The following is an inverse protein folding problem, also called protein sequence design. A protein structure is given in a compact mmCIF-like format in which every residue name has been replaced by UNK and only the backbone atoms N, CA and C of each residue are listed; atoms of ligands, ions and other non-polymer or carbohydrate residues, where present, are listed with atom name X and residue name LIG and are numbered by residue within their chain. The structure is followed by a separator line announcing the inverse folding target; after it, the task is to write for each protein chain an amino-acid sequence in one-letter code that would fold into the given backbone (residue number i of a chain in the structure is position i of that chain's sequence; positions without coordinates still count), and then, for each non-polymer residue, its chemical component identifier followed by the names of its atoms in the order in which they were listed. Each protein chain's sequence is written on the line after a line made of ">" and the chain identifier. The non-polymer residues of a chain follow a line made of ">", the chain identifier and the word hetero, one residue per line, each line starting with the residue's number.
data_IF_004955608523
#
_entry.id   IF_004955608523
#
_cell.length_a   1.000
_cell.length_b   1.000
_cell.length_c   1.000
_cell.angle_alpha   90.00
_cell.angle_beta   90.00
_cell.angle_gamma   90.00
#
_symmetry.space_group_name_H-M   'P 1'
#
loop_
_entity.id
_entity.type
_entity.pdbx_description
1 polymer ?
#
# COMPACT_ATOMS: atom_id res chain seq x y z
N UNK A 1 16.46 7.30 12.06
CA UNK A 1 15.33 7.56 10.75
C UNK A 1 14.30 6.31 10.86
N UNK A 2 12.92 7.22 11.23
CA UNK A 2 11.78 6.30 11.91
C UNK A 2 10.13 6.62 11.03
N UNK A 3 10.59 7.38 9.66
CA UNK A 3 9.59 7.26 8.85
C UNK A 3 10.15 6.74 7.52
N UNK A 4 8.89 6.28 6.75
CA UNK A 4 9.17 5.41 5.69
C UNK A 4 9.29 6.05 4.60
N UNK A 5 9.50 7.38 4.15
CA UNK A 5 9.81 8.54 3.63
C UNK A 5 11.31 8.60 3.19
N UNK A 6 11.54 9.08 4.38
CA UNK A 6 13.22 9.13 4.63
C UNK A 6 13.95 7.70 4.56
N UNK A 7 13.01 7.36 5.24
CA UNK A 7 14.04 5.81 4.99
C UNK A 7 14.23 5.12 3.61
N UNK A 8 13.16 5.26 2.59
CA UNK A 8 13.58 5.17 0.88
C UNK A 8 14.30 6.12 0.34
N UNK A 9 14.44 7.24 1.01
CA UNK A 9 15.69 8.57 0.19
C UNK A 9 17.11 8.02 0.57
N UNK A 10 16.58 7.71 1.93
CA UNK A 10 18.09 6.92 2.40
C UNK A 10 18.78 5.74 2.06
N UNK A 11 18.01 4.71 1.72
CA UNK A 11 17.86 3.65 1.18
C UNK A 11 18.98 3.99 -0.62
N UNK A 12 17.74 4.66 -1.11
CA UNK A 12 18.39 5.14 -2.82
C UNK A 12 19.47 5.90 -2.68
N UNK A 13 20.11 7.05 -1.61
CA UNK A 13 20.89 7.61 -1.75
C UNK A 13 22.42 6.44 -1.68
N UNK A 14 22.06 5.42 -0.63
CA UNK A 14 23.10 4.40 0.05
C UNK A 14 22.98 3.49 -0.83
N UNK A 15 22.51 3.05 -1.80
CA UNK A 15 22.17 1.81 -2.37
C UNK A 15 21.16 2.26 -4.02
N UNK A 16 21.80 2.97 -4.71
CA UNK A 16 21.60 3.51 -6.48
C UNK A 16 21.03 2.57 -7.21
N UNK A 17 21.11 1.53 -7.00
CA UNK A 17 20.92 0.09 -8.14
C UNK A 17 19.91 -0.95 -7.16
N UNK A 18 19.28 -1.25 -7.82
CA UNK A 18 18.08 -0.45 -8.24
C UNK A 18 17.78 0.69 -7.67
N UNK A 19 16.73 1.74 -8.23
CA UNK A 19 16.38 2.68 -7.74
C UNK A 19 15.11 2.44 -7.04
N UNK A 20 14.78 3.01 -6.21
CA UNK A 20 13.61 3.71 -5.38
C UNK A 20 12.61 4.87 -6.12
N UNK A 21 13.55 5.92 -6.59
CA UNK A 21 13.29 6.77 -7.73
C UNK A 21 13.67 6.61 -8.43
N UNK A 22 13.05 6.28 -9.71
CA UNK A 22 13.77 5.73 -11.06
C UNK A 22 13.69 6.85 -11.83
N UNK A 23 12.99 8.22 -12.01
CA UNK A 23 13.09 9.25 -12.39
C UNK A 23 13.30 10.77 -11.51
N UNK A 24 14.05 10.43 -9.94
CA UNK A 24 14.56 11.18 -8.98
C UNK A 24 13.37 12.29 -8.52
N UNK A 25 13.44 13.23 -8.69
CA UNK A 25 12.50 14.55 -8.27
C UNK A 25 11.15 14.12 -8.65
N UNK A 26 10.91 13.62 -9.97
CA UNK A 26 9.77 13.40 -10.70
C UNK A 26 9.10 12.27 -9.66
N UNK A 27 9.75 11.08 -9.44
CA UNK A 27 8.87 10.02 -8.71
C UNK A 27 9.36 10.36 -7.49
N UNK A 28 9.74 11.01 -6.77
CA UNK A 28 9.76 11.32 -5.40
C UNK A 28 8.51 12.63 -5.34
N UNK A 29 7.92 13.47 -6.14
CA UNK A 29 6.87 14.11 -5.61
C UNK A 29 6.00 13.39 -6.41
N UNK A 30 6.08 12.43 -7.16
CA UNK A 30 5.00 11.26 -7.36
C UNK A 30 4.54 10.47 -6.04
N UNK A 31 5.43 9.97 -5.45
CA UNK A 31 5.30 9.52 -4.43
C UNK A 31 4.63 10.58 -3.30
N UNK A 32 4.98 11.31 -2.96
CA UNK A 32 3.96 12.61 -2.21
C UNK A 32 2.40 12.34 -2.36
N UNK A 33 2.26 12.55 -3.60
CA UNK A 33 0.99 12.62 -4.33
C UNK A 33 0.33 11.43 -4.14
N UNK A 34 0.79 10.06 -4.27
CA UNK A 34 -0.02 8.84 -4.30
C UNK A 34 -0.18 8.84 -2.35
N UNK A 35 0.81 8.99 -1.95
CA UNK A 35 0.74 9.20 0.13
C UNK A 35 -0.46 10.40 0.18
N UNK A 36 -0.47 11.20 -0.13
CA UNK A 36 -1.55 12.21 -0.24
C UNK A 36 -2.36 11.58 -0.82
N UNK A 37 -2.98 11.08 -1.90
CA UNK A 37 -4.27 10.43 -2.88
C UNK A 37 -4.84 9.40 -1.89
N UNK A 38 -3.63 8.38 -1.56
CA UNK A 38 -4.13 7.20 -0.90
C UNK A 38 -5.32 7.68 0.86
N UNK A 39 -4.77 8.71 1.16
CA UNK A 39 -5.57 8.52 2.86
C UNK A 39 -6.87 8.85 2.87
N UNK A 40 -7.43 9.26 1.77
CA UNK A 40 -9.27 9.24 1.91
C UNK A 40 -9.60 7.65 1.60
N UNK A 41 -9.30 6.98 0.59
CA UNK A 41 -9.38 5.39 0.74
C UNK A 41 -9.12 4.78 1.61
N UNK A 42 -7.63 4.54 2.31
CA UNK A 42 -7.68 3.95 3.41
C UNK A 42 -8.25 4.13 5.15
N UNK A 43 -8.68 5.66 4.65
CA UNK A 43 -9.59 5.94 6.23
C UNK A 43 -10.55 5.18 5.96
N UNK A 44 -11.11 4.86 5.11
CA UNK A 44 -12.67 4.00 4.87
C UNK A 44 -13.20 3.31 5.02
N UNK A 45 -11.73 2.62 5.06
CA UNK A 45 -11.56 0.77 5.17
C UNK A 45 -11.15 0.48 6.45
N UNK A 46 -10.47 1.80 7.36
CA UNK A 46 -10.27 1.18 8.84
C UNK A 46 -11.30 0.61 9.07
N UNK A 47 -12.43 1.04 8.97
CA UNK A 47 -13.25 0.45 9.98
C UNK A 47 -13.93 -0.94 9.29
N UNK A 48 -13.50 -1.16 8.46
CA UNK A 48 -13.69 -2.55 7.75
C UNK A 48 -12.50 -3.68 7.98
N UNK A 49 -10.99 -3.41 8.46
CA UNK A 49 -10.05 -3.97 8.20
C UNK A 49 -9.20 -4.02 9.91
N UNK A 50 -9.67 -2.53 10.74
CA UNK A 50 -9.40 -2.54 12.17
C UNK A 50 -9.88 -3.38 12.85
N UNK A 51 -11.04 -4.13 13.34
CA UNK A 51 -12.17 -4.45 13.80
C UNK A 51 -10.77 -6.35 13.96
N UNK A 52 -10.52 -6.32 12.45
CA UNK A 52 -9.94 -8.23 11.80
C UNK A 52 -8.28 -7.77 12.64
N UNK A 53 -7.90 -6.95 13.42
CA UNK A 53 -6.34 -6.94 13.98
C UNK A 53 -6.11 -8.10 15.14
N UNK A 54 -7.54 -8.29 15.66
CA UNK A 54 -7.73 -9.24 16.97
C UNK A 54 -7.31 -10.84 16.69
N UNK A 55 -7.46 -10.97 14.94
CA UNK A 55 -7.57 -11.98 14.72
C UNK A 55 -6.35 -12.53 13.95
N UNK A 56 -5.22 -11.63 13.60
CA UNK A 56 -3.92 -11.27 12.82
C UNK A 56 -2.62 -11.38 13.85
N UNK A 57 -3.14 -10.26 14.95
CA UNK A 57 -2.01 -10.29 16.19
C UNK A 57 -1.80 -11.41 17.03
N UNK A 58 -0.36 -11.29 17.93
CA UNK A 58 0.24 -12.14 18.98
C UNK A 58 -0.76 -11.38 20.01
N UNK A 59 -0.82 -11.69 20.79
CA UNK A 59 -1.60 -11.46 22.44
C UNK A 59 -1.27 -10.47 22.88
N UNK A 60 0.48 -10.04 22.79
CA UNK A 60 0.90 -8.85 23.48
C UNK A 60 0.67 -7.84 22.13
N UNK A 61 0.30 -7.60 20.90
CA UNK A 61 0.48 -7.18 19.63
C UNK A 61 -1.36 -6.56 20.04
N UNK A 62 -1.96 -7.87 19.93
CA UNK A 62 -3.56 -7.19 20.25
C UNK A 62 -4.04 -6.27 21.26
N UNK A 63 -3.35 -6.70 22.28
CA UNK A 63 -3.96 -5.87 23.98
C UNK A 63 -3.53 -4.55 23.76
N UNK A 64 -2.33 -4.21 22.90
CA UNK A 64 -1.58 -3.21 23.16
C UNK A 64 -2.68 -2.12 21.64
N UNK A 65 -2.73 -2.94 20.48
CA UNK A 65 -3.40 -2.75 20.02
C UNK A 65 -4.94 -1.87 19.89
N UNK A 66 -5.33 -2.96 20.55
CA UNK A 66 -7.08 -2.21 20.76
C UNK A 66 -7.22 -1.54 21.99
N UNK A 67 -6.11 -1.45 22.78
CA UNK A 67 -5.97 -0.06 23.64
C UNK A 67 -5.65 0.34 23.31
N UNK A 68 -4.87 1.01 22.39
CA UNK A 68 -4.29 2.61 21.46
C UNK A 68 -5.63 2.92 20.77
N UNK A 69 -5.98 2.10 19.43
CA UNK A 69 -6.75 2.18 18.75
C UNK A 69 -8.18 2.47 19.38
N UNK A 70 -8.92 1.63 20.74
CA UNK A 70 -10.10 2.22 21.03
C UNK A 70 -9.90 3.93 21.70
N UNK A 71 -9.04 4.04 22.46
CA UNK A 71 -8.46 5.20 22.79
C UNK A 71 -9.01 6.32 21.78
N UNK A 72 -8.15 6.09 20.40
CA UNK A 72 -7.77 7.25 19.15
C UNK A 72 -9.59 7.40 18.94
N UNK A 73 -10.68 5.93 18.35
CA UNK A 73 -11.72 5.80 17.81
C UNK A 73 -12.81 6.41 19.16
N UNK A 74 -12.67 6.70 20.54
CA UNK A 74 -13.44 6.69 21.28
C UNK A 74 -14.86 5.38 22.03
N UNK A 75 -14.48 4.48 21.03
CA UNK A 75 -14.95 3.51 21.29
C UNK A 75 -14.17 1.97 20.78
N UNK A 76 -15.07 0.82 21.16
CA UNK A 76 -14.71 -0.94 20.97
C UNK A 76 -14.66 -0.71 19.36
N UNK A 77 -13.29 -1.43 19.29
CA UNK A 77 -12.65 -1.17 17.69
C UNK A 77 -13.78 -2.56 16.76
N UNK A 78 -14.61 -3.53 17.63
CA UNK A 78 -15.72 -4.18 17.50
C UNK A 78 -17.24 -3.51 16.90
N UNK A 79 -17.11 -2.58 17.52
CA UNK A 79 -18.41 -0.95 16.80
C UNK A 79 -17.80 -0.11 16.06
N UNK A 80 -16.51 -0.64 15.52
CA UNK A 80 -16.00 -0.07 13.84
C UNK A 80 -16.85 -0.36 12.73
N UNK A 81 -16.69 -1.91 12.51
CA UNK A 81 -17.58 -2.61 11.41
C UNK A 81 -19.25 -2.09 11.38
N UNK A 82 -19.94 -1.59 9.98
CA UNK A 82 -20.97 -0.91 10.08
C UNK A 82 -22.23 -2.73 10.43
N UNK A 83 -23.09 -2.89 10.67
CA UNK A 83 -24.00 -3.60 11.05
C UNK A 83 -25.07 -4.45 10.30
N UNK A 84 -24.58 -3.44 9.06
CA UNK A 84 -25.42 -3.33 7.91
C UNK A 84 -24.76 -3.41 6.76
N UNK A 85 -25.68 -4.51 5.50
CA UNK A 85 -25.05 -4.46 4.16
C UNK A 85 -25.12 -3.28 4.09
N UNK A 86 -25.90 -2.09 3.84
CA UNK A 86 -25.69 -0.94 2.92
C UNK A 86 -24.57 0.00 3.71
N UNK A 87 -24.17 -0.08 4.70
CA UNK A 87 -23.11 0.45 5.86
C UNK A 87 -21.52 0.21 5.05
N UNK A 88 -21.76 -1.03 5.35
CA UNK A 88 -20.47 -1.71 4.62
C UNK A 88 -20.33 -1.49 2.62
N UNK A 89 -21.17 -1.39 2.14
CA UNK A 89 -21.32 -1.38 0.80
C UNK A 89 -21.03 0.34 0.41
N UNK A 90 -21.59 1.32 1.64
CA UNK A 90 -21.62 2.56 1.20
C UNK A 90 -19.77 2.94 1.59
N UNK A 91 -19.10 2.21 2.33
CA UNK A 91 -18.03 2.41 2.67
C UNK A 91 -16.77 1.69 1.78
N UNK A 92 -17.33 0.54 1.09
CA UNK A 92 -16.51 0.25 0.27
C UNK A 92 -16.63 1.11 -1.15
N UNK A 93 -17.71 1.63 -1.84
CA UNK A 93 -17.99 2.15 -3.05
C UNK A 93 -17.34 3.93 -2.66
N UNK A 94 -17.11 4.58 -1.43
CA UNK A 94 -16.49 5.53 -1.36
C UNK A 94 -15.23 5.09 -1.24
N UNK A 95 -14.49 4.25 -0.93
CA UNK A 95 -13.28 3.70 -1.24
C UNK A 95 -12.94 3.67 -2.49
N UNK A 96 -13.77 3.02 -3.21
CA UNK A 96 -13.31 2.88 -5.00
C UNK A 96 -13.53 4.18 -5.65
N UNK A 97 -14.61 5.21 -4.76
CA UNK A 97 -14.66 6.44 -5.58
C UNK A 97 -13.39 7.59 -5.64
N UNK A 98 -12.37 7.08 -4.61
CA UNK A 98 -11.36 7.53 -4.23
C UNK A 98 -9.91 6.72 -4.89
N UNK A 99 -10.39 5.51 -5.48
CA UNK A 99 -9.36 4.84 -5.85
C UNK A 99 -9.20 5.17 -7.49
N UNK A 100 -10.31 5.22 -7.59
CA UNK A 100 -10.55 5.86 -9.75
C UNK A 100 -9.64 6.46 -10.23
N UNK A 101 -8.85 7.43 -9.26
CA UNK A 101 -7.14 8.36 -9.68
C UNK A 101 -6.19 7.44 -10.02
N UNK A 102 -6.05 6.23 -9.21
CA UNK A 102 -5.05 5.50 -9.03
C UNK A 102 -5.23 4.43 -10.34
N UNK A 103 -6.09 4.13 -11.19
CA UNK A 103 -6.69 3.58 -11.97
C UNK A 103 -6.30 4.10 -13.31
N UNK A 104 -6.77 5.93 -13.41
CA UNK A 104 -5.98 6.32 -14.81
C UNK A 104 -4.81 6.57 -14.37
N UNK A 105 -4.08 6.70 -13.04
CA UNK A 105 -2.41 6.95 -13.23
C UNK A 105 -2.15 5.78 -13.61
N UNK A 106 -2.16 4.49 -13.44
CA UNK A 106 -1.70 3.25 -13.80
C UNK A 106 -2.16 3.04 -15.46
N UNK A 107 -3.33 3.49 -15.98
CA UNK A 107 -3.71 3.08 -17.47
C UNK A 107 -2.83 4.19 -17.72
N UNK A 108 -2.44 5.46 -17.42
CA UNK A 108 -1.62 7.01 -18.41
C UNK A 108 -2.23 7.03 -19.44
N UNK A 109 -1.82 7.54 -20.53
CA UNK A 109 -2.83 8.90 -21.26
C UNK A 109 -3.21 7.93 -22.37
N UNK A 110 -3.88 6.62 -22.06
CA UNK A 110 -4.00 5.46 -23.01
C UNK A 110 -3.62 4.43 -23.80
N UNK A 111 -3.97 3.15 -24.34
CA UNK A 111 -4.08 2.10 -24.62
C UNK A 111 -2.72 1.91 -25.26
N UNK A 112 -1.64 1.47 -25.75
CA UNK A 112 -0.50 1.46 -25.76
C UNK A 112 0.44 2.68 -26.20
N UNK A 113 0.32 3.97 -24.60
CA UNK A 113 0.76 4.84 -24.67
C UNK A 113 1.91 4.52 -23.22
N UNK A 114 1.61 3.99 -22.46
CA UNK A 114 2.49 3.68 -21.22
C UNK A 114 2.43 1.95 -21.53
N UNK A 115 4.09 2.15 -20.93
CA UNK A 115 4.34 0.44 -21.21
C UNK A 115 4.60 0.34 -19.80
N UNK A 116 4.32 -1.16 -19.38
CA UNK A 116 4.51 -1.99 -17.62
C UNK A 116 3.48 -1.58 -17.05
N UNK A 117 3.22 -1.99 -15.96
CA UNK A 117 2.43 -2.11 -15.06
C UNK A 117 2.40 -1.18 -13.70
N UNK A 118 3.69 -0.75 -13.15
CA UNK A 118 3.96 0.54 -12.56
C UNK A 118 3.29 2.00 -12.82
N UNK A 119 3.08 3.25 -12.16
CA UNK A 119 2.83 4.19 -12.16
C UNK A 119 4.06 4.86 -12.98
N UNK A 120 5.19 4.60 -13.53
CA UNK A 120 6.46 5.35 -14.41
C UNK A 120 6.53 4.55 -15.06
N UNK A 121 6.11 2.86 -15.02
CA UNK A 121 6.36 1.99 -16.51
C UNK A 121 6.40 0.80 -16.02
N UNK A 122 7.85 0.35 -16.93
CA UNK A 122 8.25 -1.12 -16.85
C UNK A 122 8.83 -1.16 -15.55
N UNK A 123 9.09 -0.40 -14.54
CA UNK A 123 10.23 -0.24 -13.34
C UNK A 123 9.06 -0.02 -11.98
N UNK A 124 9.53 -0.65 -11.15
CA UNK A 124 8.88 0.21 -9.97
C UNK A 124 9.31 1.11 -9.27
N UNK A 125 8.65 1.94 -8.76
CA UNK A 125 9.47 3.58 -7.64
C UNK A 125 8.24 3.10 -6.26
N UNK A 126 8.87 3.94 -5.36
CA UNK A 126 8.40 4.07 -4.20
C UNK A 126 7.13 4.28 -4.40
N UNK A 127 6.76 5.75 -5.27
CA UNK A 127 4.98 5.44 -5.01
C UNK A 127 4.17 4.02 -5.29
N UNK A 128 4.93 3.13 -6.35
CA UNK A 128 4.18 1.96 -6.44
C UNK A 128 4.07 1.35 -5.22
N UNK A 129 4.91 1.17 -4.18
CA UNK A 129 5.26 0.52 -2.88
C UNK A 129 3.93 0.74 -1.98
N UNK A 130 3.92 2.47 -2.19
CA UNK A 130 2.75 3.45 -1.04
C UNK A 130 1.46 2.36 -1.83
N UNK A 131 1.15 2.62 -2.82
CA UNK A 131 -0.20 1.93 -3.30
C UNK A 131 0.04 0.55 -3.17
N UNK A 132 0.75 -0.63 -2.91
CA UNK A 132 0.78 -2.11 -3.06
C UNK A 132 0.58 -1.89 -1.82
N UNK A 133 0.99 -1.53 -0.31
CA UNK A 133 1.18 -1.70 0.61
C UNK A 133 -0.20 -1.30 0.70
N UNK A 134 -1.31 -0.50 0.65
CA UNK A 134 -2.65 -0.82 0.70
C UNK A 134 -3.58 -2.04 0.22
N UNK A 135 -2.84 -2.25 -0.94
CA UNK A 135 -3.35 -4.12 -1.78
C UNK A 135 -3.52 -4.80 -0.88
N UNK A 136 -1.89 -4.85 -0.13
CA UNK A 136 -1.32 -5.59 0.45
C UNK A 136 -2.10 -6.12 2.10
N UNK A 137 -2.41 -4.94 2.24
CA UNK A 137 -3.27 -4.94 3.42
C UNK A 137 -4.79 -5.12 3.53
N UNK A 138 -5.51 -5.21 2.42
CA UNK A 138 -6.71 -5.71 1.95
C UNK A 138 -6.88 -6.96 1.81
N UNK A 139 -5.83 -7.80 1.22
CA UNK A 139 -5.27 -9.01 0.65
C UNK A 139 -5.65 -9.68 1.71
N UNK A 140 -4.47 -9.02 2.90
CA UNK A 140 -3.97 -9.98 4.14
C UNK A 140 -5.52 -10.26 5.94
N UNK A 141 -6.00 -9.37 5.27
CA UNK A 141 -7.58 -9.05 6.35
C UNK A 141 -8.96 -9.19 5.77
N UNK A 142 -9.01 -8.53 4.57
CA UNK A 142 -9.85 -8.79 3.84
C UNK A 142 -10.11 -9.38 2.36
N UNK A 143 -10.18 -10.72 2.25
CA UNK A 143 -10.23 -10.88 0.45
C UNK A 143 -11.15 -10.62 -0.08
N UNK A 144 -12.79 -10.37 0.65
CA UNK A 144 -13.58 -9.72 -0.24
C UNK A 144 -13.92 -8.35 -0.73
N UNK A 145 -12.99 -7.16 -0.05
CA UNK A 145 -12.53 -5.77 -0.03
C UNK A 145 -11.41 -5.88 -1.10
N UNK A 146 -10.43 -6.56 -1.06
CA UNK A 146 -9.22 -6.91 -1.93
C UNK A 146 -9.88 -7.31 -3.24
N UNK A 147 -10.85 -8.23 -3.28
CA UNK A 147 -11.71 -9.01 -4.68
C UNK A 147 -12.52 -7.19 -5.21
N UNK A 148 -13.23 -6.73 -4.13
CA UNK A 148 -13.82 -5.54 -4.45
C UNK A 148 -12.38 -4.20 -5.78
N UNK A 149 -11.31 -4.50 -5.21
CA UNK A 149 -10.62 -3.52 -5.59
C UNK A 149 -9.65 -4.17 -7.18
N UNK A 150 -9.43 -5.38 -6.96
CA UNK A 150 -8.72 -6.11 -7.86
C UNK A 150 -10.28 -5.49 -9.19
N UNK A 151 -11.13 -5.78 -8.82
CA UNK A 151 -12.55 -5.85 -9.89
C UNK A 151 -12.70 -4.69 -10.59
N UNK A 152 -11.85 -3.33 -10.04
CA UNK A 152 -12.25 -2.04 -10.67
C UNK A 152 -11.38 -1.73 -11.96
N UNK A 153 -11.51 -1.21 -12.72
CA UNK A 153 -10.87 -1.20 -13.90
C UNK A 153 -10.94 -1.84 -15.08
N UNK A 154 -9.98 -2.07 -15.87
CA UNK A 154 -9.75 -2.80 -16.47
C UNK A 154 -8.66 -3.63 -16.53
N UNK A 155 -8.36 -4.06 -15.73
CA UNK A 155 -7.29 -5.05 -14.31
C UNK A 155 -5.59 -4.07 -14.42
N UNK A 156 -6.11 -2.70 -14.26
CA UNK A 156 -4.86 -1.99 -14.16
C UNK A 156 -4.22 -2.42 -12.52
N UNK A 157 -5.30 -2.29 -11.32
CA UNK A 157 -4.81 -3.13 -10.25
C UNK A 157 -4.37 -4.76 -10.25
N UNK A 158 -4.47 -5.90 -10.74
CA UNK A 158 -4.62 -6.60 -11.08
C UNK A 158 -3.08 -7.06 -12.11
N UNK A 159 -2.74 -5.75 -12.80
CA UNK A 159 -1.39 -5.98 -13.44
C UNK A 159 -0.24 -5.52 -12.53
N UNK A 160 -0.60 -4.72 -11.74
CA UNK A 160 0.30 -4.05 -10.38
C UNK A 160 0.81 -4.92 -9.50
N UNK A 161 -0.83 -5.88 -9.18
CA UNK A 161 -0.17 -6.20 -8.01
C UNK A 161 0.11 -7.86 -8.60
N UNK A 162 0.11 -8.46 -9.83
CA UNK A 162 0.96 -9.42 -10.10
C UNK A 162 2.35 -9.45 -10.32
N UNK A 163 2.96 -7.95 -11.00
CA UNK A 163 4.17 -7.37 -11.12
C UNK A 163 5.08 -7.24 -9.25
N UNK A 164 4.17 -6.92 -8.55
CA UNK A 164 4.89 -6.96 -7.13
C UNK A 164 4.68 -7.96 -5.94
N UNK A 165 3.68 -9.04 -6.61
CA UNK A 165 3.90 -10.40 -5.33
C UNK A 165 5.06 -10.77 -5.09
N UNK A 166 6.01 -10.60 -5.97
CA UNK A 166 7.16 -11.28 -5.42
C UNK A 166 7.73 -10.75 -4.35
N UNK A 167 7.71 -9.22 -3.84
CA UNK A 167 7.92 -8.45 -3.06
C UNK A 167 7.10 -8.61 -1.23
N UNK A 168 6.16 -9.32 -2.08
CA UNK A 168 5.10 -9.94 -0.35
C UNK A 168 5.02 -11.08 -0.05
N UNK A 169 6.04 -12.02 -0.95
CA UNK A 169 5.90 -12.99 -0.88
C UNK A 169 7.60 -13.62 -0.19
N UNK A 170 7.80 -14.07 0.42
CA UNK A 170 8.93 -14.21 1.48
C UNK A 170 9.23 -14.21 3.49
N UNK A 171 8.06 -13.75 3.62
CA UNK A 171 7.82 -13.59 5.52
C UNK A 171 8.08 -14.95 5.75
N UNK A 172 9.19 -15.31 6.49
CA UNK A 172 9.45 -16.07 7.80
C UNK A 172 10.98 -17.06 6.79
N UNK A 173 11.44 -16.55 5.55
CA UNK A 173 12.43 -17.02 5.46
C UNK A 173 13.72 -15.60 5.66
N UNK A 174 14.80 -15.94 6.30
CA UNK A 174 15.67 -15.46 6.97
C UNK A 174 16.55 -15.67 5.46
N UNK A 175 17.14 -14.73 4.49
CA UNK A 175 17.87 -14.39 3.38
C UNK A 175 18.81 -13.45 3.77
N UNK A 176 20.28 -14.15 3.58
CA UNK A 176 21.37 -13.42 4.00
C UNK A 176 21.40 -12.76 2.18
N UNK A 177 21.84 -11.55 2.43
CA UNK A 177 22.49 -10.62 1.41
C UNK A 177 23.52 -10.09 1.20
N UNK A 178 24.45 -10.00 0.92
CA UNK A 178 25.89 -9.61 0.90
C UNK A 178 25.63 -8.09 0.56
N UNK A 179 25.70 -6.96 1.64
CA UNK A 179 25.59 -6.02 1.51
C UNK A 179 27.01 -5.64 0.94
N UNK A 180 27.35 -4.92 -0.20
CA UNK A 180 27.68 -4.30 -0.84
C UNK A 180 28.85 -3.51 0.26
N UNK A 181 30.00 -3.21 0.47
CA UNK A 181 30.56 -2.65 1.58
C UNK A 181 30.74 -0.86 0.71
N UNK A 182 30.31 0.01 0.90
CA UNK A 182 30.39 1.74 0.23
C UNK A 182 31.88 1.70 0.12
N UNK A 183 32.31 1.72 -0.82
CA UNK A 183 34.07 2.41 -0.90
C UNK A 183 33.75 3.76 -0.31
N UNK A 184 34.47 3.92 0.64
CA UNK A 184 34.88 5.30 0.80
C UNK A 184 36.00 5.63 0.08
N UNK A 185 35.18 6.96 -0.55
CA UNK A 185 35.63 7.83 -1.62
C UNK A 185 36.87 9.19 -0.76
N UNK A 186 38.03 8.69 -0.49
CA UNK A 186 38.95 9.67 0.26
C UNK A 186 39.12 11.32 -0.24
#
# INVERSE_FOLDING_TARGET
>A
MMDSLPIACHLDETYPDPPLFPSGEASYALALAIGKLMVPAALKTCDLLLPKAEEVLDDRGKEYFVRTRTEIFGKPLSELRPKTEEGVRALVDGMKADMEVFISMLRGRGEGKKSGPFLEGEKPGYADFILVTFLSWSHRFDMELWREIMDMGNGEFRALWHASVQWLEGQGEEKEWAVPQLSTVD
#
